data_IF_821958624375
#
_entry.id   IF_821958624375
#
_cell.length_a   1.000
_cell.length_b   1.000
_cell.length_c   1.000
_cell.angle_alpha   90.00
_cell.angle_beta   90.00
_cell.angle_gamma   90.00
#
_symmetry.space_group_name_H-M   'P 1'
#
loop_
_entity.id
_entity.type
_entity.pdbx_description
1 polymer ?
#
# COMPACT_ATOMS: atom_id res chain seq x y z
N UNK A 1 29.16 3.12 -4.66
CA UNK A 1 28.51 4.40 -3.32
C UNK A 1 28.62 4.00 -1.82
N UNK A 2 29.85 4.15 -0.84
CA UNK A 2 29.85 3.86 0.07
C UNK A 2 28.14 4.32 0.85
N UNK A 3 27.24 3.77 1.17
CA UNK A 3 25.99 3.67 1.90
C UNK A 3 26.19 4.43 3.53
N UNK A 4 25.65 6.15 3.38
CA UNK A 4 25.63 6.16 4.42
C UNK A 4 25.49 5.75 5.68
N UNK A 5 25.71 6.06 7.01
CA UNK A 5 25.29 5.70 8.73
C UNK A 5 23.40 5.38 8.26
N UNK A 6 23.20 6.88 7.89
CA UNK A 6 21.60 7.04 8.53
C UNK A 6 20.76 5.77 7.19
N UNK A 7 21.11 5.94 5.54
CA UNK A 7 20.99 4.93 5.00
C UNK A 7 21.02 3.43 5.53
N UNK A 8 21.51 3.29 6.19
CA UNK A 8 21.51 1.91 6.61
C UNK A 8 20.52 1.56 7.51
N UNK A 9 21.12 2.42 8.39
CA UNK A 9 19.71 2.51 9.37
C UNK A 9 18.18 2.83 8.88
N UNK A 10 18.10 3.46 8.09
CA UNK A 10 16.55 3.41 7.24
C UNK A 10 16.31 2.28 6.65
N UNK A 11 17.26 1.53 6.49
CA UNK A 11 16.94 -0.11 5.82
C UNK A 11 16.82 -1.05 6.89
N UNK A 12 17.37 -0.84 7.79
CA UNK A 12 16.95 -1.58 9.12
C UNK A 12 15.66 -1.60 9.67
N UNK A 13 15.59 -0.19 9.67
CA UNK A 13 13.80 0.42 9.89
C UNK A 13 13.22 -0.15 8.86
N UNK A 14 12.94 -0.07 7.57
CA UNK A 14 12.34 -0.38 6.54
C UNK A 14 11.55 -2.28 6.21
N UNK A 15 12.97 -2.84 6.79
CA UNK A 15 12.99 -4.37 6.85
C UNK A 15 12.39 -4.91 7.89
N UNK A 16 11.96 -4.17 9.27
CA UNK A 16 11.25 -4.67 10.47
C UNK A 16 10.15 -4.45 9.95
N UNK A 17 10.07 -3.09 9.56
CA UNK A 17 8.21 -2.54 9.12
C UNK A 17 7.43 -3.49 7.85
N UNK A 18 8.74 -4.27 7.21
CA UNK A 18 7.84 -4.80 5.82
C UNK A 18 7.26 -5.93 6.16
N UNK A 19 7.16 -6.67 7.57
CA UNK A 19 6.78 -7.80 7.72
C UNK A 19 5.87 -7.70 9.38
N UNK A 20 4.76 -8.55 9.13
CA UNK A 20 3.97 -8.42 10.19
C UNK A 20 4.02 -9.50 11.33
N UNK A 21 5.60 -9.90 11.40
CA UNK A 21 5.65 -10.23 12.77
C UNK A 21 7.31 -9.85 13.18
N UNK A 22 7.66 -10.07 14.61
CA UNK A 22 9.02 -9.79 15.50
C UNK A 22 10.05 -10.64 14.08
N UNK A 23 11.14 -9.72 14.00
CA UNK A 23 11.98 -9.87 13.10
C UNK A 23 13.59 -10.12 14.00
N UNK A 24 14.07 -11.37 13.81
CA UNK A 24 15.30 -11.43 14.24
C UNK A 24 16.68 -10.70 13.50
N UNK A 25 17.02 -10.17 14.65
CA UNK A 25 18.78 -9.55 14.06
C UNK A 25 19.60 -10.34 13.42
N UNK A 26 19.08 -11.93 13.55
CA UNK A 26 20.22 -12.56 12.38
C UNK A 26 19.53 -12.57 11.07
N UNK A 27 17.80 -12.68 11.37
CA UNK A 27 17.52 -12.14 9.58
C UNK A 27 17.41 -10.67 9.00
N UNK A 28 17.69 -9.83 10.00
CA UNK A 28 17.68 -8.88 9.17
C UNK A 28 19.26 -8.71 8.77
N UNK A 29 20.10 -9.25 9.32
CA UNK A 29 21.43 -9.49 8.76
C UNK A 29 21.28 -9.83 6.99
N UNK A 30 20.91 -11.06 6.98
CA UNK A 30 20.40 -12.47 5.44
C UNK A 30 19.57 -11.21 4.63
N UNK A 31 18.38 -10.95 5.43
CA UNK A 31 17.56 -9.58 4.33
C UNK A 31 18.49 -8.21 3.69
N UNK A 32 19.34 -7.89 4.57
CA UNK A 32 19.87 -6.45 4.55
C UNK A 32 21.46 -6.71 3.39
N UNK A 33 22.05 -8.05 3.57
CA UNK A 33 23.60 -8.53 3.04
C UNK A 33 24.32 -7.70 3.68
N UNK A 34 24.00 -7.37 5.37
CA UNK A 34 25.21 -6.57 6.24
C UNK A 34 25.60 -7.31 7.02
N UNK A 35 27.02 -7.10 7.45
CA UNK A 35 27.46 -7.65 8.51
C UNK A 35 26.53 -7.83 10.05
N UNK A 36 26.42 -8.73 10.93
CA UNK A 36 25.68 -9.12 11.87
C UNK A 36 26.19 -7.53 12.97
N UNK A 37 27.99 -7.45 13.31
CA UNK A 37 27.96 -6.54 14.26
C UNK A 37 27.54 -5.17 13.94
N UNK A 38 27.17 -4.87 12.20
CA UNK A 38 26.76 -3.73 11.83
C UNK A 38 25.06 -3.71 12.04
N UNK A 39 24.69 -4.29 11.92
CA UNK A 39 23.06 -4.75 11.88
C UNK A 39 22.74 -4.73 13.51
N UNK A 40 23.51 -5.33 14.57
CA UNK A 40 23.19 -5.32 15.73
C UNK A 40 23.70 -3.85 16.54
N UNK A 41 24.80 -3.28 15.95
CA UNK A 41 25.05 -1.61 16.51
C UNK A 41 23.53 -0.66 16.15
N UNK A 42 23.33 -1.06 14.99
CA UNK A 42 22.07 -0.33 14.31
C UNK A 42 21.51 -0.30 15.01
N UNK A 43 20.72 -1.38 15.21
CA UNK A 43 19.49 -2.27 16.06
C UNK A 43 19.31 -1.35 17.25
N UNK A 44 20.87 -1.21 18.34
CA UNK A 44 20.56 -0.86 19.12
C UNK A 44 20.52 0.30 19.36
N UNK A 45 21.06 1.18 18.49
CA UNK A 45 21.03 3.02 18.34
C UNK A 45 19.63 3.33 18.14
N UNK A 46 18.80 2.14 17.30
CA UNK A 46 17.35 1.99 17.05
C UNK A 46 16.35 2.24 18.16
N UNK A 47 16.60 1.04 18.86
CA UNK A 47 16.22 0.71 20.29
C UNK A 47 16.42 1.78 20.86
N UNK A 48 17.02 2.14 20.87
CA UNK A 48 17.51 3.32 21.99
C UNK A 48 16.93 4.85 22.10
N UNK A 49 16.99 5.28 20.80
CA UNK A 49 15.82 6.02 19.67
C UNK A 49 13.83 5.66 20.08
N UNK A 50 13.83 4.28 20.86
CA UNK A 50 12.43 3.80 20.60
C UNK A 50 12.08 4.22 19.31
N UNK A 51 12.28 3.94 18.29
CA UNK A 51 12.21 3.47 16.81
C UNK A 51 11.92 2.18 16.46
N UNK A 52 12.61 1.44 17.17
CA UNK A 52 12.56 -0.29 17.28
C UNK A 52 12.34 -0.45 18.92
N UNK A 53 11.52 -1.75 19.07
CA UNK A 53 11.12 -2.15 20.48
C UNK A 53 11.74 -3.92 20.37
N UNK A 54 12.42 -4.37 21.54
CA UNK A 54 12.36 -5.62 21.75
C UNK A 54 11.67 -6.09 22.53
N UNK A 55 10.63 -7.31 21.22
CA UNK A 55 9.61 -8.64 22.12
C UNK A 55 10.43 -9.63 23.05
N UNK A 56 11.60 -9.89 22.84
CA UNK A 56 12.51 -10.53 23.33
C UNK A 56 13.70 -10.26 23.33
N UNK A 57 14.73 -11.14 23.49
CA UNK A 57 16.61 -10.71 23.49
C UNK A 57 16.70 -10.52 22.23
N UNK A 58 16.17 -11.16 21.42
CA UNK A 58 16.76 -11.34 19.81
C UNK A 58 15.43 -10.63 18.75
N UNK A 59 14.30 -10.24 18.83
CA UNK A 59 13.36 -10.08 17.95
C UNK A 59 13.17 -8.17 18.48
N UNK A 60 12.76 -7.98 17.49
CA UNK A 60 12.65 -6.77 16.65
C UNK A 60 11.04 -6.41 16.40
N UNK A 61 10.69 -5.23 16.86
CA UNK A 61 9.25 -4.48 16.14
C UNK A 61 9.56 -3.39 16.11
N UNK A 62 8.13 -2.35 15.00
CA UNK A 62 8.30 -1.16 15.64
C UNK A 62 7.89 -0.57 16.73
N UNK A 63 9.06 0.33 16.76
CA UNK A 63 9.17 1.45 18.29
C UNK A 63 7.79 2.52 18.09
N UNK A 64 7.35 2.68 19.55
CA UNK A 64 6.20 3.81 19.60
C UNK A 64 6.56 5.19 19.15
N UNK A 65 7.88 5.64 19.17
CA UNK A 65 8.41 6.59 18.31
C UNK A 65 7.80 6.65 16.79
N UNK A 66 7.73 5.68 16.04
CA UNK A 66 7.35 5.03 14.54
C UNK A 66 5.60 5.60 14.90
N UNK A 67 5.00 5.34 15.76
CA UNK A 67 3.46 5.64 15.77
C UNK A 67 3.73 7.02 16.02
N UNK A 68 3.71 7.84 16.52
CA UNK A 68 4.29 9.34 17.13
C UNK A 68 4.50 10.43 15.73
N UNK A 69 5.09 9.54 15.24
CA UNK A 69 5.81 10.30 13.64
C UNK A 69 4.75 9.85 12.72
N UNK A 70 4.08 8.77 12.57
CA UNK A 70 2.96 8.37 11.65
C UNK A 70 1.82 9.10 12.00
N UNK A 71 1.39 9.28 13.50
CA UNK A 71 0.12 10.23 13.62
C UNK A 71 0.56 11.49 13.42
N UNK A 72 1.64 12.07 13.47
CA UNK A 72 1.56 13.61 13.02
C UNK A 72 2.23 13.71 11.82
N UNK A 73 2.31 12.85 10.77
CA UNK A 73 2.40 12.77 9.82
C UNK A 73 1.09 12.88 8.80
N UNK A 74 0.18 12.09 9.45
CA UNK A 74 -1.27 11.86 9.36
C UNK A 74 -1.75 13.11 8.86
N UNK A 75 -1.50 13.62 9.72
CA UNK A 75 -2.38 15.05 10.56
C UNK A 75 -1.83 16.14 9.93
N UNK A 76 -0.83 16.71 8.80
CA UNK A 76 -0.14 17.25 8.08
C UNK A 76 0.44 16.95 7.16
N UNK A 77 0.08 15.97 6.01
CA UNK A 77 -0.24 15.61 5.33
C UNK A 77 -1.48 15.97 4.42
N UNK A 78 -1.21 16.57 2.98
CA UNK A 78 -2.30 16.99 2.02
C UNK A 78 -3.16 15.94 1.80
N UNK A 79 -2.42 15.05 1.30
CA UNK A 79 -2.80 13.87 0.63
C UNK A 79 -4.13 13.62 1.78
N UNK A 80 -4.08 13.38 2.99
CA UNK A 80 -5.05 12.78 3.37
C UNK A 80 -5.75 13.36 3.85
N UNK A 81 -5.62 15.19 3.78
CA UNK A 81 -6.54 16.03 4.19
C UNK A 81 -7.70 16.13 2.36
N UNK A 82 -6.67 15.74 1.15
CA UNK A 82 -7.48 15.33 -0.13
C UNK A 82 -8.49 14.24 0.13
N UNK A 83 -7.76 13.32 0.39
CA UNK A 83 -8.58 12.00 0.69
C UNK A 83 -9.90 12.17 1.78
N UNK A 84 -9.71 12.79 2.63
CA UNK A 84 -10.91 13.27 3.63
C UNK A 84 -11.85 13.88 3.24
N UNK A 85 -11.63 15.20 1.85
CA UNK A 85 -12.54 15.94 1.44
C UNK A 85 -13.46 15.15 0.03
N UNK A 86 -12.64 14.15 -0.62
CA UNK A 86 -13.48 13.54 -1.71
C UNK A 86 -13.55 12.11 -1.91
N UNK A 87 -12.94 10.92 -0.66
CA UNK A 87 -13.13 10.10 -0.96
C UNK A 87 -13.99 9.76 0.43
N UNK A 88 -14.05 10.30 1.39
CA UNK A 88 -14.91 9.79 2.45
C UNK A 88 -16.41 10.89 2.24
N UNK A 89 -16.55 11.80 1.37
CA UNK A 89 -17.77 12.56 0.64
C UNK A 89 -18.61 11.59 -0.42
N UNK A 90 -17.50 10.92 -0.88
CA UNK A 90 -17.93 9.56 -1.90
C UNK A 90 -18.52 8.84 -1.37
N UNK A 91 -17.56 8.08 -0.53
CA UNK A 91 -18.15 6.83 0.74
C UNK A 91 -19.62 7.36 0.93
N UNK A 92 -19.59 8.34 1.56
CA UNK A 92 -20.74 8.77 2.35
C UNK A 92 -22.22 8.82 1.48
N UNK A 93 -22.26 9.06 0.24
CA UNK A 93 -23.09 8.61 -0.54
C UNK A 93 -23.21 8.09 -1.75
N UNK A 94 -22.55 6.87 -1.56
CA UNK A 94 -22.10 5.75 -2.35
C UNK A 94 -22.93 4.67 -1.53
N UNK A 95 -22.05 4.91 0.23
CA UNK A 95 -22.46 3.77 0.56
C UNK A 95 -20.91 2.01 0.38
N UNK A 96 -19.99 2.76 -0.30
CA UNK A 96 -18.59 2.40 -0.61
C UNK A 96 -17.98 2.22 0.22
N UNK A 97 -17.09 0.99 0.71
CA UNK A 97 -15.61 1.04 1.46
C UNK A 97 -15.02 1.51 0.52
N UNK A 98 -13.87 2.17 0.64
CA UNK A 98 -12.43 2.45 0.30
C UNK A 98 -11.13 2.56 0.92
N UNK A 99 -10.06 2.13 0.07
CA UNK A 99 -9.08 1.74 0.26
C UNK A 99 -7.94 2.43 0.03
N UNK A 100 -6.94 3.25 0.36
CA UNK A 100 -5.52 3.59 -0.54
C UNK A 100 -4.38 2.34 -0.04
N UNK A 101 -3.87 2.22 -0.93
CA UNK A 101 -2.37 1.55 -1.02
C UNK A 101 -1.45 2.23 -1.35
N UNK A 102 0.30 1.97 -1.16
CA UNK A 102 1.21 2.70 -1.62
C UNK A 102 2.25 1.39 -2.10
N UNK A 103 2.90 2.23 -3.31
CA UNK A 103 3.61 0.91 -3.50
C UNK A 103 5.50 1.75 -3.86
N UNK A 104 6.28 1.59 -2.70
CA UNK A 104 7.94 1.94 -3.24
C UNK A 104 8.54 1.24 -2.48
N UNK A 105 9.82 1.53 -3.28
CA UNK A 105 11.03 0.16 -3.18
C UNK A 105 10.78 -0.79 -2.99
N UNK A 106 10.00 -1.81 -3.44
CA UNK A 106 9.19 -2.78 -3.43
C UNK A 106 8.15 -3.25 -2.35
N UNK A 107 7.89 -2.52 -1.30
CA UNK A 107 7.37 -2.50 0.10
C UNK A 107 5.79 -2.04 -0.61
N UNK A 108 5.13 -2.29 -0.15
CA UNK A 108 3.46 -2.45 -0.39
C UNK A 108 3.27 -2.02 1.24
N UNK A 109 2.31 -0.87 1.32
CA UNK A 109 1.79 -0.13 2.77
C UNK A 109 0.24 0.94 2.53
N UNK A 110 -0.36 0.32 3.52
CA UNK A 110 -1.71 1.38 3.79
C UNK A 110 -1.38 2.39 4.09
N UNK A 111 -2.11 3.26 2.74
CA UNK A 111 -2.48 5.12 3.58
C UNK A 111 -3.51 5.16 4.05
N UNK A 112 -4.34 4.78 3.42
CA UNK A 112 -6.05 5.23 3.94
C UNK A 112 -6.97 4.05 4.10
N UNK A 113 -8.38 4.39 4.88
CA UNK A 113 -9.22 3.61 4.59
C UNK A 113 -10.66 4.36 5.43
N UNK A 114 -11.88 4.29 4.55
CA UNK A 114 -12.85 4.71 4.18
C UNK A 114 -13.56 3.00 4.89
N UNK A 115 -14.49 2.83 5.85
CA UNK A 115 -14.41 1.60 5.94
C UNK A 115 -16.19 2.25 6.78
N UNK A 116 -17.47 1.89 6.06
CA UNK A 116 -18.93 1.81 6.92
C UNK A 116 -19.18 0.74 7.69
N UNK A 117 -18.93 -0.47 7.06
CA UNK A 117 -18.95 -2.09 7.19
C UNK A 117 -17.62 -2.26 7.80
N UNK A 118 -17.68 -4.05 8.58
CA UNK A 118 -16.46 -4.73 8.34
C UNK A 118 -15.47 -4.39 7.78
N UNK A 119 -13.60 -3.78 7.94
CA UNK A 119 -12.89 -3.79 7.26
C UNK A 119 -12.39 -4.94 6.59
N UNK A 120 -12.54 -4.98 5.05
CA UNK A 120 -12.05 -6.68 4.60
C UNK A 120 -10.50 -6.86 4.86
N UNK A 121 -10.21 -8.12 5.51
CA UNK A 121 -9.01 -8.24 6.16
C UNK A 121 -8.47 -8.75 4.49
N UNK A 122 -6.92 -8.21 4.60
CA UNK A 122 -5.77 -7.96 3.68
C UNK A 122 -7.22 -7.16 2.15
N UNK A 123 -7.13 -5.89 2.16
CA UNK A 123 -7.85 -4.97 1.54
C UNK A 123 -7.00 -4.87 0.35
N UNK A 124 -5.57 -4.58 0.27
CA UNK A 124 -4.68 -4.89 -1.06
C UNK A 124 -4.99 -5.97 -1.60
N UNK A 125 -4.97 -7.07 -1.36
CA UNK A 125 -5.20 -8.37 -2.55
C UNK A 125 -6.53 -8.48 -2.31
N UNK A 126 -7.43 -8.37 -1.76
CA UNK A 126 -9.15 -8.29 -2.03
C UNK A 126 -9.58 -7.48 -2.88
N UNK A 127 -8.78 -5.97 -2.85
CA UNK A 127 -9.60 -5.42 -4.16
C UNK A 127 -8.22 -5.51 -5.08
N UNK A 128 -7.66 -6.41 -5.54
CA UNK A 128 -6.23 -6.45 -6.27
C UNK A 128 -5.33 -4.89 -6.51
N UNK A 129 -5.28 -4.56 -5.42
CA UNK A 129 -4.66 -2.97 -5.80
C UNK A 129 -3.28 -2.97 -5.89
N UNK A 130 -2.70 -4.66 -5.57
CA UNK A 130 -0.85 -4.60 -5.80
C UNK A 130 -0.60 -4.98 -7.03
N UNK A 131 -1.80 -5.32 -8.05
CA UNK A 131 -2.06 -5.20 -9.19
C UNK A 131 -1.77 -4.00 -9.97
N UNK A 132 -2.38 -3.71 -9.75
CA UNK A 132 -2.76 -1.81 -10.30
C UNK A 132 -1.65 -0.97 -9.72
N UNK A 133 -0.87 -1.33 -8.16
CA UNK A 133 0.42 -0.73 -8.05
C UNK A 133 1.95 -0.99 -8.55
N UNK A 134 1.51 -2.65 -8.69
CA UNK A 134 2.89 -3.21 -9.82
C UNK A 134 2.82 -2.54 -11.68
N UNK A 135 1.43 -2.56 -12.01
CA UNK A 135 1.34 -1.73 -13.49
C UNK A 135 2.10 -0.65 -13.41
N UNK A 136 1.56 -0.02 -12.14
CA UNK A 136 2.27 1.82 -12.38
C UNK A 136 3.38 1.90 -12.05
N UNK A 137 3.72 1.27 -11.49
CA UNK A 137 5.35 1.25 -11.21
C UNK A 137 6.44 0.67 -12.33
N UNK A 138 5.41 0.16 -13.95
CA UNK A 138 6.45 -0.74 -14.73
C UNK A 138 6.87 -1.65 -14.20
N UNK A 139 5.86 -2.45 -13.74
CA UNK A 139 6.47 -4.21 -14.02
C UNK A 139 6.32 -4.46 -15.36
N UNK A 140 7.13 -5.50 -15.42
CA UNK A 140 6.73 -6.66 -16.55
C UNK A 140 5.73 -7.85 -16.16
N UNK A 141 4.93 -8.34 -16.37
CA UNK A 141 3.88 -9.53 -16.53
C UNK A 141 5.12 -10.48 -15.18
N UNK A 142 6.11 -10.95 -15.61
CA UNK A 142 6.77 -11.90 -15.12
C UNK A 142 7.43 -11.58 -13.81
N UNK A 143 8.07 -10.32 -13.55
CA UNK A 143 8.09 -9.32 -12.43
C UNK A 143 7.13 -9.45 -11.28
N UNK A 144 5.60 -8.56 -12.45
CA UNK A 144 4.46 -8.73 -11.15
C UNK A 144 4.30 -10.09 -10.47
N UNK A 145 4.11 -11.16 -11.39
CA UNK A 145 3.62 -12.81 -10.57
C UNK A 145 5.25 -12.85 -9.50
N UNK A 146 6.22 -12.83 -10.02
CA UNK A 146 7.27 -12.91 -9.15
C UNK A 146 7.09 -12.28 -7.67
N UNK A 147 6.58 -10.81 -7.90
CA UNK A 147 6.18 -10.06 -6.30
C UNK A 147 5.31 -10.87 -5.97
N UNK A 148 3.96 -10.89 -6.79
CA UNK A 148 2.58 -11.22 -6.27
C UNK A 148 2.84 -12.41 -5.00
N UNK A 149 3.93 -13.64 -5.92
CA UNK A 149 3.97 -15.33 -5.39
C UNK A 149 4.85 -14.96 -3.66
N UNK A 150 5.76 -13.61 -3.71
CA UNK A 150 6.80 -13.47 -2.69
C UNK A 150 5.78 -13.05 -1.70
N UNK A 151 4.99 -12.16 -2.27
CA UNK A 151 4.20 -11.50 -1.16
C UNK A 151 2.66 -12.63 -0.45
N UNK A 152 2.56 -13.45 -1.71
CA UNK A 152 1.46 -14.28 -1.21
C UNK A 152 1.91 -15.87 -1.52
N UNK A 153 2.58 -16.29 -0.75
CA UNK A 153 3.30 -18.07 -1.01
C UNK A 153 2.52 -18.39 -1.10
N UNK A 154 1.17 -18.70 -0.32
CA UNK A 154 0.10 -19.57 -0.43
C UNK A 154 -0.83 -19.28 -1.30
N UNK A 155 -0.71 -18.30 -2.27
CA UNK A 155 -1.72 -17.92 -3.40
C UNK A 155 -2.13 -19.59 -4.05
N UNK A 156 -3.56 -19.70 -4.57
CA UNK A 156 -3.65 -20.61 -5.18
C UNK A 156 -3.75 -20.41 -6.68
N UNK A 157 -3.26 -21.86 -7.03
CA UNK A 157 -3.01 -21.33 -8.91
C UNK A 157 -3.83 -20.99 -9.58
N UNK A 158 -5.38 -21.24 -9.23
CA UNK A 158 -6.53 -20.54 -10.31
C UNK A 158 -6.42 -18.88 -9.70
N UNK A 159 -6.28 -18.49 -8.69
CA UNK A 159 -5.98 -17.05 -8.23
C UNK A 159 -5.35 -16.51 -8.95
N UNK A 160 -3.60 -16.96 -9.11
CA UNK A 160 -2.67 -17.01 -9.82
C UNK A 160 -2.80 -16.37 -11.29
N UNK A 161 -4.02 -17.25 -11.91
CA UNK A 161 -4.40 -17.37 -13.34
C UNK A 161 -5.31 -16.10 -13.36
N UNK A 162 -5.62 -16.17 -12.28
CA UNK A 162 -6.56 -14.86 -12.59
C UNK A 162 -6.08 -13.30 -12.70
N UNK A 163 -4.90 -13.41 -11.66
CA UNK A 163 -3.99 -12.50 -11.61
C UNK A 163 -3.11 -12.10 -12.40
N UNK A 164 -2.40 -12.71 -13.25
CA UNK A 164 -2.06 -12.96 -14.57
C UNK A 164 -3.21 -12.31 -15.30
N UNK A 165 -3.96 -12.54 -15.93
CA UNK A 165 -4.79 -12.07 -16.62
C UNK A 165 -5.51 -10.56 -16.36
N UNK A 166 -5.56 -10.45 -15.18
CA UNK A 166 -6.25 -8.87 -14.61
C UNK A 166 -5.13 -8.17 -15.19
N UNK A 167 -3.65 -8.60 -14.71
CA UNK A 167 -2.20 -7.65 -14.59
C UNK A 167 -1.71 -7.26 -16.43
N UNK A 168 -2.69 -8.44 -17.10
CA UNK A 168 -2.49 -7.87 -18.54
C UNK A 168 -3.79 -6.75 -18.88
N UNK A 169 -4.88 -6.59 -18.37
CA UNK A 169 -6.13 -5.78 -18.43
C UNK A 169 -5.91 -4.69 -18.13
N UNK A 170 -5.40 -4.93 -17.15
CA UNK A 170 -4.58 -3.19 -16.05
C UNK A 170 -3.51 -2.44 -17.17
N UNK A 171 -2.41 -3.27 -17.82
CA UNK A 171 -1.43 -2.36 -18.07
C UNK A 171 -2.42 -2.43 -19.55
N UNK A 172 -3.33 -2.66 -20.30
CA UNK A 172 -4.27 -1.70 -21.06
C UNK A 172 -4.82 -0.82 -20.70
N UNK A 173 -5.80 -1.25 -19.71
CA UNK A 173 -6.64 0.29 -19.22
C UNK A 173 -6.34 0.99 -17.81
N UNK A 174 -5.13 0.58 -17.37
CA UNK A 174 -4.95 1.67 -16.44
C UNK A 174 -5.60 1.61 -14.91
N UNK A 175 -6.54 0.22 -14.97
CA UNK A 175 -8.24 0.64 -13.91
C UNK A 175 -7.90 -1.07 -13.96
N UNK A 176 -8.50 -1.48 -12.73
CA UNK A 176 -8.50 -2.91 -12.47
C UNK A 176 -9.90 -2.79 -12.22
N UNK A 177 -11.04 -3.39 -12.97
CA UNK A 177 -12.70 -3.61 -12.43
C UNK A 177 -12.97 -4.53 -12.36
N UNK A 178 -13.81 -5.73 -11.03
CA UNK A 178 -13.80 -6.91 -10.51
C UNK A 178 -15.15 -7.32 -10.32
N UNK A 179 -16.08 -8.32 -10.13
CA UNK A 179 -16.57 -8.78 -9.76
C UNK A 179 -16.59 -10.04 -9.26
N UNK A 180 -16.46 -10.47 -8.14
CA UNK A 180 -16.06 -11.31 -7.48
C UNK A 180 -17.35 -12.35 -6.67
N UNK A 181 -17.35 -13.51 -6.23
CA UNK A 181 -18.41 -14.38 -6.00
C UNK A 181 -18.97 -13.67 -5.07
N UNK A 182 -20.38 -13.86 -4.65
CA UNK A 182 -21.35 -12.95 -3.18
C UNK A 182 -21.80 -11.93 -3.83
N UNK A 183 -21.82 -11.41 -4.91
CA UNK A 183 -21.84 -10.25 -5.69
C UNK A 183 -21.14 -9.12 -5.23
N UNK A 184 -19.66 -9.43 -4.73
CA UNK A 184 -19.10 -8.20 -4.39
C UNK A 184 -18.56 -7.76 -5.73
N UNK A 185 -17.86 -6.52 -5.49
CA UNK A 185 -17.53 -6.27 -6.49
C UNK A 185 -16.21 -4.36 -6.35
N UNK A 186 -15.43 -4.56 -7.01
CA UNK A 186 -14.51 -4.00 -6.92
C UNK A 186 -13.88 -2.92 -7.56
N UNK A 187 -13.18 -1.62 -7.66
CA UNK A 187 -12.66 -0.98 -9.01
C UNK A 187 -11.87 -0.50 -8.29
N UNK A 188 -10.46 -0.64 -9.06
CA UNK A 188 -9.19 0.26 -8.06
C UNK A 188 -8.39 0.76 -9.37
N UNK A 189 -7.68 1.99 -9.23
CA UNK A 189 -7.30 3.40 -9.99
C UNK A 189 -5.76 3.70 -9.45
N UNK A 190 -4.84 3.49 -10.34
CA UNK A 190 -3.49 4.55 -9.83
C UNK A 190 -3.68 6.07 -9.60
N UNK A 191 -2.85 6.18 -9.02
CA UNK A 191 -2.26 8.09 -8.81
C UNK A 191 -1.00 8.00 -8.69
N UNK A 192 -0.25 9.17 -8.69
CA UNK A 192 0.90 9.24 -7.85
C UNK A 192 1.09 10.45 -6.58
N UNK A 193 1.45 10.38 -5.98
CA UNK A 193 1.92 11.31 -4.92
C UNK A 193 3.05 11.50 -4.62
N UNK A 194 4.24 12.13 -4.44
CA UNK A 194 5.41 12.64 -3.85
C UNK A 194 6.49 11.04 -4.46
N UNK A 195 6.24 10.97 -6.11
CA UNK A 195 6.67 10.16 -6.91
C UNK A 195 6.58 8.40 -6.38
N UNK A 196 5.61 8.39 -5.40
CA UNK A 196 5.22 7.22 -4.88
C UNK A 196 4.03 6.81 -5.41
N UNK A 197 4.03 5.31 -5.84
CA UNK A 197 2.55 4.57 -6.86
C UNK A 197 1.64 4.43 -6.17
N UNK A 198 0.78 5.39 -6.41
CA UNK A 198 -0.73 4.49 -4.98
C UNK A 198 -1.58 4.29 -6.21
N UNK A 199 -2.44 3.59 -5.31
CA UNK A 199 -3.76 2.73 -5.62
C UNK A 199 -4.57 3.26 -5.08
N UNK A 200 -6.51 4.55 -5.35
CA UNK A 200 -7.21 4.11 -4.73
C UNK A 200 -8.45 3.13 -5.09
N UNK A 201 -9.05 2.31 -4.11
CA UNK A 201 -9.66 0.86 -4.70
C UNK A 201 -11.05 1.29 -3.99
N UNK A 202 -12.38 1.40 -4.24
CA UNK A 202 -13.36 1.21 -3.95
C UNK A 202 -14.15 0.04 -4.31
N UNK A 203 -14.76 -0.29 -3.06
CA UNK A 203 -15.22 -1.68 -2.85
C UNK A 203 -16.88 -1.88 -2.17
N UNK A 204 -17.63 -3.10 -2.68
CA UNK A 204 -18.93 -2.74 -2.28
C UNK A 204 -19.67 -4.30 -2.26
N UNK A 205 -21.19 -4.23 -1.87
CA UNK A 205 -21.84 -5.38 -1.80
C UNK A 205 -23.30 -5.41 -2.75
N UNK A 206 -23.89 -6.71 -3.14
CA UNK A 206 -24.99 -6.47 -3.50
C UNK A 206 -25.86 -5.96 -5.05
N UNK A 207 -24.97 -5.39 -6.13
CA UNK A 207 -25.34 -4.80 -7.27
C UNK A 207 -24.73 -5.59 -8.37
N UNK A 208 -25.58 -4.99 -9.23
CA UNK A 208 -25.50 -5.65 -10.65
C UNK A 208 -24.72 -5.06 -11.75
N UNK A 209 -24.07 -6.12 -12.76
CA UNK A 209 -23.26 -5.71 -13.19
C UNK A 209 -23.25 -3.96 -14.26
N UNK A 210 -24.72 -3.89 -14.54
CA UNK A 210 -24.58 -2.38 -14.62
C UNK A 210 -24.24 -1.38 -13.73
N UNK A 211 -24.45 -1.24 -12.85
CA UNK A 211 -23.99 -0.95 -11.66
C UNK A 211 -22.19 -0.47 -11.35
N UNK A 212 -21.77 -1.19 -12.08
CA UNK A 212 -20.12 -1.74 -11.83
C UNK A 212 -20.24 -0.95 -12.62
N UNK A 213 -20.10 -0.37 -14.15
CA UNK A 213 -20.27 0.68 -15.00
C UNK A 213 -20.32 2.19 -14.72
N UNK A 214 -21.49 2.45 -14.43
CA UNK A 214 -22.08 3.95 -13.70
C UNK A 214 -21.27 4.15 -12.77
N UNK A 215 -20.98 3.23 -11.58
CA UNK A 215 -19.28 3.54 -10.62
C UNK A 215 -18.14 3.72 -11.02
N UNK A 216 -17.63 3.50 -12.17
CA UNK A 216 -16.87 3.44 -12.60
C UNK A 216 -16.59 5.06 -13.41
N UNK A 217 -16.95 5.57 -13.55
CA UNK A 217 -17.39 6.93 -14.52
C UNK A 217 -16.80 7.82 -12.69
N UNK A 218 -18.10 7.53 -12.04
CA UNK A 218 -18.30 8.16 -10.59
C UNK A 218 -16.96 8.07 -9.86
N UNK A 219 -16.40 6.91 -10.04
CA UNK A 219 -15.01 7.10 -8.94
C UNK A 219 -13.63 7.17 -10.26
N UNK A 220 -13.68 7.53 -11.45
CA UNK A 220 -12.43 8.09 -12.26
C UNK A 220 -12.58 9.39 -11.96
N UNK A 221 -14.18 10.38 -11.99
CA UNK A 221 -14.41 11.56 -11.00
C UNK A 221 -13.78 11.80 -9.79
N UNK A 222 -14.10 10.95 -8.96
CA UNK A 222 -13.43 10.93 -7.76
C UNK A 222 -11.61 11.05 -7.76
N UNK A 223 -11.13 10.29 -8.46
CA UNK A 223 -9.63 9.93 -8.82
C UNK A 223 -9.15 11.22 -9.86
N UNK A 224 -9.94 11.50 -10.53
CA UNK A 224 -9.18 12.68 -10.79
C UNK A 224 -9.08 13.72 -10.18
N UNK A 225 -10.37 14.62 -9.20
CA UNK A 225 -9.77 15.13 -7.80
C UNK A 225 -9.10 15.21 -7.11
N UNK A 226 -8.55 14.24 -6.90
CA UNK A 226 -7.54 13.52 -6.07
C UNK A 226 -6.29 14.07 -6.81
N UNK A 227 -6.23 13.71 -8.15
CA UNK A 227 -4.86 14.06 -9.17
C UNK A 227 -5.08 15.80 -9.27
N UNK A 228 -5.70 16.51 -9.49
CA UNK A 228 -6.13 17.76 -9.79
C UNK A 228 -5.97 18.82 -8.38
N UNK A 229 -5.94 18.36 -7.01
CA UNK A 229 -6.19 18.81 -6.03
C UNK A 229 -4.21 18.31 -5.61
N UNK A 230 -4.12 17.30 -6.06
CA UNK A 230 -2.18 17.26 -5.58
C UNK A 230 -1.26 18.04 -6.33
N UNK A 231 -2.07 17.51 -7.75
CA UNK A 231 -1.02 18.88 -8.57
C UNK A 231 -1.01 20.42 -8.33
N UNK A 232 -2.36 21.10 -7.42
CA UNK A 232 -2.18 22.55 -6.83
C UNK A 232 -0.97 22.19 -5.71
N UNK A 233 -1.66 22.16 -4.65
CA UNK A 233 -0.39 21.47 -4.09
C UNK A 233 1.10 21.78 -4.14
N UNK A 234 1.44 20.97 -5.36
CA UNK A 234 2.76 20.64 -5.85
C UNK A 234 3.04 21.91 -6.72
N UNK A 235 2.16 22.56 -6.70
CA UNK A 235 2.23 23.85 -7.66
C UNK A 235 2.65 25.36 -6.69
N UNK A 236 2.20 25.14 -5.65
CA UNK A 236 2.09 26.10 -4.26
C UNK A 236 1.24 27.06 -4.70
N UNK A 237 0.04 26.62 -5.35
CA UNK A 237 -1.20 27.56 -5.58
C UNK A 237 -2.19 27.21 -4.53
N UNK A 238 -2.37 27.78 -3.33
CA UNK A 238 -3.52 27.79 -2.28
C UNK A 238 -4.60 28.53 -2.96
#
# INVERSE_FOLDING_TARGET
>A
MKSSLLTKAGAVLEAVCSVDRPVAIKELTRMLGMPLPTVSRLCADLVDLRLLEKTDYHHLIPGITLMRFGHRARKLSPLIEILHQTVDNYSEESGLNATVHGFDRGSFFHIYSCHRDNPVQDALRYTGAFLVLLSAAGFTAEEAQKTVLRKYPDMPVTEQVICDREFYNIQQQKILSRVAPGRRWMISMPFVYSHINCSLSFYGQGRENSTVEAELFNISKVCSRIKTGLGRIGKGED
#
